data_IF_347031904684
#
_entry.id   IF_347031904684
#
_cell.length_a   1.000
_cell.length_b   1.000
_cell.length_c   1.000
_cell.angle_alpha   90.00
_cell.angle_beta   90.00
_cell.angle_gamma   90.00
#
_symmetry.space_group_name_H-M   'P 1'
#
loop_
_entity.id
_entity.type
_entity.pdbx_description
1 polymer ?
#
# COMPACT_ATOMS: atom_id res chain seq x y z
N UNK A 1 -66.68 29.32 44.65
CA UNK A 1 -65.67 29.25 44.94
C UNK A 1 -64.92 27.54 44.13
N UNK A 2 -64.96 26.89 45.13
CA UNK A 2 -64.76 25.65 44.25
C UNK A 2 -64.52 25.15 43.22
N UNK A 3 -65.73 25.21 42.48
CA UNK A 3 -66.00 25.13 41.02
C UNK A 3 -65.00 26.38 40.63
N UNK A 4 -64.96 27.30 40.16
CA UNK A 4 -64.22 27.93 39.68
C UNK A 4 -62.60 27.65 39.99
N UNK A 5 -62.19 27.64 41.09
CA UNK A 5 -60.80 26.81 41.89
C UNK A 5 -60.05 25.33 40.82
N UNK A 6 -61.36 24.62 40.41
CA UNK A 6 -61.12 23.50 39.79
C UNK A 6 -61.07 23.79 38.26
N UNK A 7 -61.58 24.89 37.86
CA UNK A 7 -61.72 25.09 36.31
C UNK A 7 -60.36 26.15 35.93
N UNK A 8 -59.89 26.65 36.82
CA UNK A 8 -58.66 27.14 36.56
C UNK A 8 -57.18 26.33 36.63
N UNK A 9 -57.15 25.11 37.59
CA UNK A 9 -56.54 23.88 37.74
C UNK A 9 -56.79 23.26 36.32
N UNK A 10 -57.93 23.06 35.78
CA UNK A 10 -57.85 22.56 34.31
C UNK A 10 -57.09 23.24 33.25
N UNK A 11 -57.49 24.88 33.35
CA UNK A 11 -56.60 25.26 32.73
C UNK A 11 -55.51 25.29 32.35
N UNK A 12 -54.99 25.28 33.88
CA UNK A 12 -53.56 25.42 33.98
C UNK A 12 -52.70 23.98 33.63
N UNK A 13 -53.29 23.03 33.87
CA UNK A 13 -53.19 21.75 33.27
C UNK A 13 -52.65 21.78 31.48
N UNK A 14 -54.00 22.37 30.46
CA UNK A 14 -53.92 22.24 29.31
C UNK A 14 -52.80 22.83 28.62
N UNK A 15 -52.89 23.99 29.52
CA UNK A 15 -51.61 24.89 29.09
C UNK A 15 -50.22 24.33 29.52
N UNK A 16 -49.82 23.27 30.49
CA UNK A 16 -48.96 23.02 30.61
C UNK A 16 -48.05 21.65 29.78
N UNK A 17 -49.54 20.91 29.42
CA UNK A 17 -49.57 19.88 28.39
C UNK A 17 -49.18 20.59 26.75
N UNK A 18 -49.86 21.75 26.73
CA UNK A 18 -49.45 22.30 25.29
C UNK A 18 -47.93 22.52 24.73
N UNK A 19 -47.22 23.55 26.11
CA UNK A 19 -46.29 23.61 26.09
C UNK A 19 -45.15 22.40 25.95
N UNK A 20 -45.46 22.10 26.78
CA UNK A 20 -44.73 20.42 26.64
C UNK A 20 -44.20 19.42 25.42
N UNK A 21 -45.62 19.41 24.45
CA UNK A 21 -45.75 19.48 23.04
C UNK A 21 -44.98 20.20 22.32
N UNK A 22 -45.19 21.50 22.13
CA UNK A 22 -44.55 22.45 21.64
C UNK A 22 -42.71 22.41 21.30
N UNK A 23 -42.34 21.99 23.29
CA UNK A 23 -40.79 21.74 23.43
C UNK A 23 -40.55 20.56 22.73
N UNK A 24 -41.35 19.49 22.82
CA UNK A 24 -40.88 18.23 22.12
C UNK A 24 -40.97 18.14 20.47
N UNK A 25 -41.74 19.40 20.18
CA UNK A 25 -41.82 19.33 18.17
C UNK A 25 -40.66 20.09 18.18
N UNK A 26 -40.28 21.15 18.90
CA UNK A 26 -39.06 21.93 18.61
C UNK A 26 -37.71 21.29 18.61
N UNK A 27 -37.76 20.20 19.34
CA UNK A 27 -36.69 19.12 20.12
C UNK A 27 -35.94 18.40 18.80
N UNK A 28 -37.40 17.77 18.46
CA UNK A 28 -37.50 17.21 17.41
C UNK A 28 -37.11 17.41 16.04
N UNK A 29 -37.30 18.56 15.83
CA UNK A 29 -37.31 19.34 14.59
C UNK A 29 -35.66 19.28 14.37
N UNK A 30 -34.87 20.59 15.81
CA UNK A 30 -33.50 20.83 15.64
C UNK A 30 -32.69 19.32 15.99
N UNK A 31 -33.25 18.12 16.07
CA UNK A 31 -32.35 16.85 16.41
C UNK A 31 -32.32 16.33 14.99
N UNK A 32 -33.28 16.19 14.11
CA UNK A 32 -33.58 16.22 12.24
C UNK A 32 -32.38 16.96 11.86
N UNK A 33 -32.19 18.40 12.24
CA UNK A 33 -31.90 18.89 11.37
C UNK A 33 -30.49 18.78 11.81
N UNK A 34 -29.67 18.52 12.74
CA UNK A 34 -28.19 18.02 13.00
C UNK A 34 -28.20 16.42 12.67
N UNK A 35 -29.40 15.35 12.82
CA UNK A 35 -29.15 14.21 11.93
C UNK A 35 -28.89 14.51 10.42
N UNK A 36 -29.79 15.94 9.79
CA UNK A 36 -28.97 15.91 8.46
C UNK A 36 -27.87 16.71 7.78
N UNK A 37 -27.53 17.64 9.10
CA UNK A 37 -25.90 17.98 8.99
C UNK A 37 -25.11 17.13 9.18
N UNK A 38 -24.51 16.14 9.98
CA UNK A 38 -23.93 15.26 10.54
C UNK A 38 -24.27 13.62 9.11
N UNK A 39 -25.71 14.08 8.43
CA UNK A 39 -25.46 12.83 7.40
C UNK A 39 -24.59 13.89 6.14
N UNK A 40 -24.70 15.25 6.01
CA UNK A 40 -24.44 15.59 4.83
C UNK A 40 -22.54 15.36 5.09
N UNK A 41 -22.41 16.10 6.10
CA UNK A 41 -21.08 16.35 6.41
C UNK A 41 -19.82 15.04 6.41
N UNK A 42 -20.72 13.75 6.92
CA UNK A 42 -20.15 12.42 6.48
C UNK A 42 -19.86 12.15 4.79
N UNK A 43 -21.20 12.66 4.07
CA UNK A 43 -20.98 11.75 2.77
C UNK A 43 -19.82 13.07 2.58
N UNK A 44 -19.73 14.56 2.24
CA UNK A 44 -18.89 15.66 2.03
C UNK A 44 -17.22 15.29 1.90
N UNK A 45 -17.38 14.69 3.46
CA UNK A 45 -15.83 13.65 3.95
C UNK A 45 -15.32 12.72 3.37
N UNK A 46 -16.26 12.14 3.16
CA UNK A 46 -15.92 10.34 2.18
C UNK A 46 -15.95 10.61 1.10
N UNK A 47 -16.13 11.92 0.15
CA UNK A 47 -15.82 11.91 -0.65
C UNK A 47 -14.46 12.71 -1.08
N UNK A 48 -14.20 13.67 -0.17
CA UNK A 48 -13.24 13.99 -0.09
C UNK A 48 -12.13 13.24 0.14
N UNK A 49 -12.12 12.11 0.92
CA UNK A 49 -11.03 11.30 1.14
C UNK A 49 -11.21 10.19 0.29
N UNK A 50 -12.17 10.23 -1.09
CA UNK A 50 -12.25 9.48 -2.17
C UNK A 50 -11.35 10.27 -2.82
N UNK A 51 -11.36 11.10 -3.02
CA UNK A 51 -10.29 12.09 -4.01
C UNK A 51 -9.24 12.27 -3.37
N UNK A 52 -9.01 11.95 -2.33
CA UNK A 52 -7.42 12.83 -1.72
C UNK A 52 -6.64 11.15 -1.91
N UNK A 53 -7.13 10.24 -1.76
CA UNK A 53 -6.73 9.08 -1.82
C UNK A 53 -6.60 8.66 -3.43
N UNK A 54 -7.19 8.72 -4.35
CA UNK A 54 -7.32 8.54 -5.73
C UNK A 54 -6.07 9.60 -6.25
N UNK A 55 -5.59 10.78 -6.01
CA UNK A 55 -4.94 12.07 -6.46
C UNK A 55 -3.64 11.20 -6.09
N UNK A 56 -3.98 10.78 -4.52
CA UNK A 56 -2.34 9.84 -3.91
C UNK A 56 -1.95 9.28 -4.59
N UNK A 57 -2.84 8.02 -5.06
CA UNK A 57 -2.48 6.76 -6.00
C UNK A 57 -1.82 7.40 -7.25
N UNK A 58 -2.77 8.28 -7.91
CA UNK A 58 -2.04 8.50 -9.11
C UNK A 58 -1.03 9.48 -9.00
N UNK A 59 -0.63 10.40 -8.18
CA UNK A 59 0.94 10.57 -8.12
C UNK A 59 2.04 9.61 -7.34
N UNK A 60 1.43 8.66 -7.09
CA UNK A 60 2.26 7.32 -6.80
C UNK A 60 2.60 6.80 -7.75
N UNK A 61 1.55 6.25 -8.52
CA UNK A 61 1.34 5.42 -9.98
C UNK A 61 2.36 6.53 -11.16
N UNK A 62 2.56 7.63 -11.34
CA UNK A 62 2.83 8.59 -12.21
C UNK A 62 4.44 8.69 -11.87
N UNK A 63 4.81 8.52 -10.25
CA UNK A 63 6.26 8.55 -9.76
C UNK A 63 6.87 7.39 -10.39
N UNK A 64 6.02 5.82 -9.74
CA UNK A 64 6.85 4.73 -10.16
C UNK A 64 7.22 4.90 -11.87
N UNK A 65 5.73 4.83 -12.46
CA UNK A 65 6.51 4.89 -13.96
C UNK A 65 7.36 5.75 -14.36
N UNK A 66 7.94 6.57 -13.94
CA UNK A 66 9.28 7.80 -14.05
C UNK A 66 10.67 6.96 -13.99
N UNK A 67 10.38 5.92 -12.60
CA UNK A 67 11.65 5.39 -12.01
C UNK A 67 11.88 4.32 -12.77
N UNK A 68 10.52 3.62 -12.99
CA UNK A 68 10.64 2.48 -13.77
C UNK A 68 11.79 2.55 -15.10
N UNK A 69 10.93 3.81 -16.24
CA UNK A 69 11.32 4.06 -17.15
C UNK A 69 12.69 4.26 -17.50
N UNK A 70 13.01 5.21 -16.30
CA UNK A 70 14.93 5.41 -16.04
C UNK A 70 15.48 4.00 -16.12
N UNK A 71 15.21 2.82 -15.43
CA UNK A 71 15.86 1.62 -15.38
C UNK A 71 15.43 1.18 -16.89
N UNK A 72 14.74 1.28 -17.47
CA UNK A 72 14.35 0.20 -18.72
C UNK A 72 14.59 1.15 -19.65
N UNK A 73 15.39 2.41 -19.57
CA UNK A 73 15.80 3.14 -20.79
C UNK A 73 16.69 2.50 -21.69
N UNK A 74 17.73 1.88 -21.12
CA UNK A 74 18.76 1.26 -22.55
C UNK A 74 17.85 0.54 -23.37
N UNK A 75 16.45 -0.08 -23.39
CA UNK A 75 15.33 -0.78 -23.90
C UNK A 75 15.11 0.03 -25.17
N UNK A 76 15.14 1.27 -24.63
CA UNK A 76 13.95 2.60 -25.59
C UNK A 76 14.66 2.67 -27.02
N UNK A 77 13.56 2.68 -28.09
CA UNK A 77 13.93 2.87 -29.62
C UNK A 77 14.82 3.95 -29.57
N UNK A 78 15.95 4.07 -30.12
CA UNK A 78 16.93 5.11 -30.04
C UNK A 78 17.93 5.42 -29.38
N UNK A 79 18.20 4.58 -27.95
CA UNK A 79 19.12 4.70 -26.94
C UNK A 79 20.28 4.47 -27.71
N UNK A 80 21.38 5.37 -27.95
CA UNK A 80 22.61 5.02 -28.15
C UNK A 80 23.66 4.14 -28.40
N UNK A 81 23.84 3.46 -26.87
CA UNK A 81 24.54 2.51 -26.34
C UNK A 81 23.68 0.78 -26.52
N UNK A 82 24.51 0.09 -26.17
CA UNK A 82 24.40 -1.40 -26.04
C UNK A 82 23.53 -1.82 -24.72
N UNK A 83 22.68 -2.15 -24.85
CA UNK A 83 21.65 -2.67 -23.14
C UNK A 83 22.49 -3.53 -22.20
N UNK A 84 23.26 -3.94 -23.38
CA UNK A 84 24.62 -4.79 -22.13
C UNK A 84 25.96 -4.45 -21.68
N UNK A 85 25.90 -3.36 -22.26
CA UNK A 85 27.52 -2.77 -21.93
C UNK A 85 26.32 -1.41 -20.76
N UNK A 86 25.35 -0.97 -20.12
CA UNK A 86 24.68 -0.44 -19.44
C UNK A 86 24.49 -1.26 -17.97
N UNK A 87 25.48 -0.62 -17.24
CA UNK A 87 25.15 -0.91 -15.56
C UNK A 87 24.30 0.56 -14.82
N UNK A 88 23.44 -0.38 -14.34
CA UNK A 88 22.42 0.67 -13.93
C UNK A 88 22.71 0.55 -12.38
N UNK A 89 23.05 2.19 -11.95
CA UNK A 89 23.69 2.61 -10.23
C UNK A 89 22.42 3.42 -9.46
N UNK A 90 21.78 4.15 -10.68
CA UNK A 90 20.98 5.06 -9.90
C UNK A 90 20.94 6.29 -8.85
N UNK A 91 20.44 7.04 -8.10
CA UNK A 91 20.57 8.20 -7.74
C UNK A 91 22.11 7.99 -7.04
N UNK A 92 22.53 9.54 -7.17
CA UNK A 92 22.74 10.55 -8.09
C UNK A 92 22.87 10.59 -9.88
N UNK A 93 23.42 9.64 -10.38
CA UNK A 93 23.56 9.12 -11.89
C UNK A 93 22.75 7.81 -12.29
N UNK A 94 21.82 7.40 -13.27
CA UNK A 94 21.12 6.20 -13.48
C UNK A 94 22.35 5.35 -13.81
N UNK A 95 23.22 5.63 -14.75
CA UNK A 95 23.88 4.49 -15.10
C UNK A 95 25.30 4.75 -15.58
N UNK A 96 26.04 4.14 -15.19
CA UNK A 96 27.18 3.86 -15.87
C UNK A 96 27.47 2.85 -17.46
N UNK A 97 27.80 3.12 -18.51
CA UNK A 97 28.04 2.58 -19.72
C UNK A 97 29.43 1.84 -19.83
N UNK A 98 30.25 0.65 -20.00
CA UNK A 98 30.89 0.81 -20.08
C UNK A 98 30.87 0.40 -22.15
N UNK A 99 30.94 0.89 -22.78
CA UNK A 99 30.58 1.19 -24.77
C UNK A 99 31.83 0.51 -24.61
N UNK A 100 31.54 -0.08 -26.06
CA UNK A 100 32.09 -1.49 -26.34
C UNK A 100 32.53 -2.17 -25.55
N UNK A 101 32.40 -2.79 -24.32
CA UNK A 101 33.31 -3.74 -23.52
C UNK A 101 32.87 -5.25 -23.72
N UNK A 102 31.53 -5.24 -24.76
CA UNK A 102 31.34 -6.52 -24.83
C UNK A 102 31.85 -6.50 -25.91
N UNK A 103 31.59 -5.73 -27.63
CA UNK A 103 32.17 -6.27 -28.30
C UNK A 103 34.03 -6.50 -28.07
N UNK A 104 34.97 -5.44 -27.17
CA UNK A 104 35.85 -6.19 -26.92
C UNK A 104 36.27 -7.47 -26.42
N UNK A 105 35.14 -7.70 -25.46
CA UNK A 105 35.48 -9.49 -25.20
C UNK A 105 35.23 -10.30 -26.33
N UNK A 106 34.19 -9.99 -27.44
CA UNK A 106 34.31 -11.25 -28.34
C UNK A 106 35.51 -10.83 -29.07
N UNK A 107 36.35 -9.97 -29.22
CA UNK A 107 37.46 -9.28 -30.47
C UNK A 107 37.47 -8.92 -30.93
N UNK A 108 35.68 -7.81 -31.08
CA UNK A 108 35.95 -7.25 -32.24
C UNK A 108 36.39 -5.57 -32.12
N UNK A 109 36.48 -5.34 -31.11
CA UNK A 109 37.29 -3.96 -30.92
C UNK A 109 38.55 -4.02 -29.79
N UNK A 110 39.17 -2.90 -30.04
CA UNK A 110 40.48 -2.55 -29.40
C UNK A 110 40.08 -2.11 -28.14
N UNK A 111 41.04 -1.65 -26.92
CA UNK A 111 41.20 -1.29 -25.61
C UNK A 111 40.65 0.12 -25.96
N UNK A 112 41.37 0.95 -27.50
CA UNK A 112 41.06 1.92 -27.18
C UNK A 112 39.66 2.62 -27.68
N UNK A 113 38.87 1.56 -28.01
CA UNK A 113 38.05 1.75 -28.59
C UNK A 113 36.89 2.37 -26.96
N UNK A 114 36.80 1.38 -25.82
CA UNK A 114 36.11 1.47 -25.15
C UNK A 114 36.38 2.88 -23.75
N UNK A 115 35.07 3.11 -23.79
CA UNK A 115 34.80 4.33 -23.07
C UNK A 115 33.43 3.66 -22.25
N UNK A 116 33.90 4.86 -20.60
CA UNK A 116 33.07 4.82 -19.41
C UNK A 116 32.44 6.39 -19.57
N UNK A 117 31.16 5.98 -19.59
CA UNK A 117 30.52 6.87 -20.15
C UNK A 117 29.44 7.38 -18.91
N UNK A 118 29.12 8.21 -18.16
CA UNK A 118 28.36 8.63 -16.77
C UNK A 118 26.78 9.10 -17.46
N UNK A 119 25.71 8.35 -17.48
CA UNK A 119 24.65 8.70 -17.77
C UNK A 119 23.30 9.17 -16.92
N UNK A 120 22.86 10.21 -16.63
CA UNK A 120 21.46 10.23 -16.13
C UNK A 120 20.36 10.49 -16.90
N UNK A 121 19.37 9.99 -16.70
CA UNK A 121 18.32 9.70 -17.56
C UNK A 121 16.96 10.89 -17.38
N UNK A 122 16.59 11.68 -17.87
CA UNK A 122 15.46 12.51 -17.94
C UNK A 122 14.78 12.17 -18.52
N UNK A 123 13.31 11.60 -18.30
CA UNK A 123 12.14 11.88 -18.78
C UNK A 123 11.13 12.98 -19.57
N UNK A 124 12.32 13.88 -19.45
CA UNK A 124 11.39 15.20 -20.28
C UNK A 124 12.83 15.89 -20.50
N UNK A 125 13.02 16.35 -22.01
CA UNK A 125 13.91 17.11 -22.85
C UNK A 125 14.20 18.55 -21.76
N UNK A 126 13.29 19.00 -21.51
CA UNK A 126 13.17 20.38 -20.47
C UNK A 126 13.99 19.87 -19.11
N UNK A 127 13.94 18.73 -18.64
CA UNK A 127 14.89 18.92 -17.19
C UNK A 127 15.88 19.27 -17.26
N UNK A 128 16.46 19.81 -16.24
CA UNK A 128 17.87 20.34 -15.88
C UNK A 128 18.21 19.16 -14.60
N UNK A 129 19.74 19.02 -14.99
CA UNK A 129 20.30 18.29 -13.98
C UNK A 129 20.11 19.07 -12.66
N UNK A 130 20.20 18.24 -11.70
CA UNK A 130 20.38 18.20 -10.16
C UNK A 130 21.35 19.78 -9.51
N UNK A 131 21.59 20.11 -8.83
CA UNK A 131 23.02 21.06 -8.06
C UNK A 131 24.08 19.39 -7.61
N UNK A 132 23.48 18.17 -7.11
CA UNK A 132 24.44 17.10 -7.10
C UNK A 132 24.71 16.75 -8.69
N UNK A 133 24.13 16.19 -9.33
CA UNK A 133 24.27 16.47 -10.55
C UNK A 133 25.48 17.01 -11.33
N UNK A 134 24.85 18.05 -11.37
CA UNK A 134 26.01 19.83 -12.33
C UNK A 134 27.27 19.30 -11.45
N UNK A 135 27.23 19.09 -10.20
CA UNK A 135 29.19 19.09 -9.46
C UNK A 135 29.64 17.43 -9.98
N UNK A 136 28.90 16.51 -10.20
CA UNK A 136 28.92 15.24 -10.60
C UNK A 136 29.90 15.26 -12.34
N UNK A 137 28.93 15.84 -13.14
CA UNK A 137 29.20 16.09 -14.45
C UNK A 137 30.57 16.78 -14.48
N UNK A 138 30.34 18.14 -14.00
CA UNK A 138 31.80 19.13 -13.76
C UNK A 138 33.22 18.38 -13.20
N UNK A 139 33.16 17.45 -12.36
CA UNK A 139 33.99 16.68 -11.71
C UNK A 139 34.27 15.55 -12.89
N UNK A 140 33.32 14.74 -13.45
CA UNK A 140 34.04 14.29 -14.89
C UNK A 140 34.80 14.99 -15.81
N UNK A 141 33.95 16.45 -16.16
CA UNK A 141 34.62 17.17 -17.35
C UNK A 141 35.78 17.47 -16.88
N UNK A 142 36.50 17.11 -15.48
CA UNK A 142 37.43 17.97 -15.09
C UNK A 142 38.54 16.81 -14.55
N UNK A 143 38.27 15.65 -15.57
CA UNK A 143 38.75 14.38 -15.19
C UNK A 143 39.01 13.46 -13.92
N UNK A 144 38.57 14.34 -13.15
CA UNK A 144 38.33 13.80 -11.56
C UNK A 144 37.86 12.67 -11.45
N UNK A 145 38.36 11.34 -12.13
CA UNK A 145 37.86 10.29 -12.52
C UNK A 145 39.16 9.35 -12.36
N UNK A 146 39.03 7.86 -10.93
CA UNK A 146 39.88 7.14 -10.81
C UNK A 146 39.57 6.20 -10.69
N UNK A 147 40.60 4.91 -11.12
CA UNK A 147 40.22 3.78 -11.12
C UNK A 147 41.21 3.30 -9.85
N UNK A 148 40.80 2.60 -8.54
CA UNK A 148 41.26 1.85 -7.38
C UNK A 148 40.89 0.87 -7.15
N UNK A 149 41.45 0.14 -7.09
CA UNK A 149 41.77 -1.41 -6.46
C UNK A 149 41.61 -1.82 -5.35
N UNK A 150 40.27 -1.87 -4.19
CA UNK A 150 40.77 -2.15 -2.94
C UNK A 150 40.78 -3.48 -3.05
N UNK A 151 41.35 -4.11 -1.80
CA UNK A 151 41.35 -5.48 -1.67
C UNK A 151 40.86 -5.77 -0.16
N UNK A 152 40.17 -6.37 -0.08
CA UNK A 152 39.97 -6.69 1.68
C UNK A 152 41.06 -7.38 1.97
N UNK A 153 41.11 -7.55 3.97
CA UNK A 153 42.22 -8.33 4.40
C UNK A 153 41.38 -9.51 4.75
N UNK A 154 42.47 -10.84 5.22
CA UNK A 154 41.62 -12.09 5.24
C UNK A 154 40.86 -12.33 6.55
N UNK A 155 40.88 -11.22 7.82
CA UNK A 155 40.07 -11.00 8.74
C UNK A 155 38.60 -10.32 8.05
N UNK A 156 38.83 -9.10 7.36
CA UNK A 156 37.54 -8.95 6.94
C UNK A 156 36.52 -9.80 6.27
N UNK A 157 37.31 -10.96 5.17
CA UNK A 157 37.10 -11.64 4.50
C UNK A 157 36.02 -13.02 4.88
N UNK A 158 36.83 -13.34 6.47
CA UNK A 158 35.98 -14.10 7.39
C UNK A 158 34.96 -13.52 8.34
N UNK A 159 34.56 -12.30 8.50
CA UNK A 159 33.99 -11.48 9.21
C UNK A 159 32.46 -12.02 8.07
N UNK A 160 33.05 -11.36 6.99
CA UNK A 160 31.63 -11.10 6.07
C UNK A 160 30.97 -12.80 5.95
N UNK A 161 32.13 -13.74 5.26
CA UNK A 161 31.72 -15.45 5.21
C UNK A 161 30.41 -15.51 6.74
N UNK A 162 30.90 -15.53 7.65
CA UNK A 162 30.42 -15.68 8.92
C UNK A 162 28.72 -14.83 8.80
N UNK A 163 28.61 -13.73 8.37
CA UNK A 163 27.75 -12.79 8.21
C UNK A 163 26.90 -13.53 7.62
N UNK A 164 27.38 -13.73 5.71
CA UNK A 164 26.58 -14.06 5.05
C UNK A 164 25.92 -15.92 5.01
N UNK A 165 26.61 -16.57 5.93
CA UNK A 165 26.33 -18.17 6.46
C UNK A 165 25.03 -17.81 7.49
N UNK A 166 25.46 -16.67 8.26
CA UNK A 166 24.34 -16.19 9.04
C UNK A 166 22.54 -15.71 8.22
N UNK A 167 23.11 -15.40 7.29
CA UNK A 167 21.90 -14.98 6.58
C UNK A 167 21.32 -16.06 5.66
N UNK A 168 22.19 -17.07 5.39
CA UNK A 168 22.03 -18.13 4.66
C UNK A 168 20.97 -19.37 5.43
N UNK A 169 21.45 -19.40 6.91
CA UNK A 169 20.73 -19.83 7.59
C UNK A 169 19.02 -19.49 8.14
N UNK A 170 19.19 -18.09 7.76
CA UNK A 170 17.37 -17.63 8.04
C UNK A 170 16.76 -17.35 6.32
N UNK A 171 17.17 -17.47 5.55
CA UNK A 171 16.99 -17.75 4.35
C UNK A 171 16.14 -19.50 4.33
N UNK A 172 16.85 -20.14 4.49
CA UNK A 172 16.23 -21.77 4.09
C UNK A 172 15.52 -22.40 5.34
N UNK A 173 14.77 -20.99 6.58
CA UNK A 173 13.48 -21.17 6.98
C UNK A 173 12.59 -20.77 6.42
N UNK A 174 12.60 -19.66 5.17
CA UNK A 174 11.34 -18.86 4.16
C UNK A 174 11.75 -20.01 3.11
N UNK A 175 10.76 -21.27 3.67
CA UNK A 175 10.14 -22.02 2.45
C UNK A 175 9.99 -21.14 1.11
N UNK A 176 10.77 -20.88 -0.32
CA UNK A 176 10.36 -20.60 -1.23
C UNK A 176 8.95 -20.71 -1.88
N UNK A 177 8.54 -19.56 -1.68
CA UNK A 177 7.29 -19.37 -2.44
C UNK A 177 6.77 -20.22 -3.93
N UNK A 178 6.53 -21.77 -3.42
CA UNK A 178 5.67 -22.03 -4.68
C UNK A 178 5.51 -21.76 -5.81
N UNK A 179 5.33 -21.18 -6.35
CA UNK A 179 4.57 -20.20 -7.58
C UNK A 179 4.20 -21.20 -8.56
N UNK A 180 4.56 -22.38 -8.84
CA UNK A 180 4.06 -23.90 -9.72
C UNK A 180 2.83 -24.13 -9.38
N UNK A 181 1.83 -23.83 -8.61
CA UNK A 181 0.40 -23.79 -8.42
C UNK A 181 0.00 -22.42 -9.24
N UNK A 182 0.44 -21.25 -9.37
CA UNK A 182 -0.14 -20.30 -10.04
C UNK A 182 -0.44 -20.13 -12.22
N UNK A 183 0.20 -21.04 -12.59
CA UNK A 183 0.29 -21.53 -13.78
C UNK A 183 -1.04 -21.98 -13.85
N UNK A 184 -1.34 -23.02 -13.16
CA UNK A 184 -2.50 -23.96 -13.73
C UNK A 184 -3.91 -23.80 -13.86
N UNK A 185 -3.92 -22.47 -13.49
CA UNK A 185 -5.61 -21.68 -13.77
C UNK A 185 -5.89 -20.41 -14.29
N UNK A 186 -5.80 -20.41 -15.82
CA UNK A 186 -6.27 -19.20 -16.41
C UNK A 186 -7.48 -19.73 -17.36
N UNK A 187 -8.70 -19.95 -17.01
CA UNK A 187 -10.03 -20.64 -17.90
C UNK A 187 -11.13 -19.64 -17.43
N UNK A 188 -11.50 -18.76 -18.00
CA UNK A 188 -12.80 -17.75 -17.85
C UNK A 188 -13.78 -18.48 -17.69
N UNK A 189 -14.43 -18.02 -16.76
CA UNK A 189 -16.13 -18.37 -16.68
C UNK A 189 -16.27 -17.25 -15.47
N UNK A 190 -17.95 -17.17 -15.69
CA UNK A 190 -18.72 -16.04 -15.15
C UNK A 190 -18.80 -15.79 -13.60
N UNK A 191 -18.56 -17.03 -12.87
CA UNK A 191 -18.31 -17.20 -11.32
C UNK A 191 -16.91 -16.81 -11.07
N UNK A 192 -16.27 -16.57 -11.94
CA UNK A 192 -14.31 -15.60 -11.22
C UNK A 192 -14.88 -14.24 -10.96
N UNK A 193 -16.12 -13.48 -11.32
CA UNK A 193 -16.92 -12.50 -11.26
C UNK A 193 -17.07 -11.82 -10.02
N UNK A 194 -18.12 -12.87 -9.41
CA UNK A 194 -18.20 -12.88 -8.00
C UNK A 194 -17.23 -13.41 -6.97
N UNK A 195 -16.58 -14.05 -7.31
CA UNK A 195 -15.20 -14.82 -6.54
C UNK A 195 -14.06 -13.59 -6.65
N UNK A 196 -13.89 -12.69 -7.16
CA UNK A 196 -12.76 -11.55 -8.17
C UNK A 196 -13.51 -10.44 -6.91
N UNK A 197 -14.94 -10.25 -6.89
CA UNK A 197 -16.07 -9.91 -6.23
C UNK A 197 -15.07 -9.39 -4.56
N UNK A 198 -15.90 -11.16 -3.94
CA UNK A 198 -15.99 -11.21 -2.77
C UNK A 198 -14.39 -11.31 -2.13
N UNK A 199 -13.12 -11.62 -3.01
CA UNK A 199 -11.48 -11.22 -2.99
C UNK A 199 -11.38 -9.96 -2.47
N UNK A 200 -12.38 -9.18 -3.40
CA UNK A 200 -11.93 -7.72 -3.31
C UNK A 200 -12.36 -6.74 -1.67
N UNK A 201 -13.28 -7.56 -1.16
CA UNK A 201 -13.87 -7.06 -0.21
C UNK A 201 -14.05 -7.81 1.14
N UNK A 202 -13.71 -9.65 1.00
CA UNK A 202 -12.82 -9.79 1.94
C UNK A 202 -11.68 -10.91 1.38
N UNK A 203 -10.41 -10.65 1.42
CA UNK A 203 -8.66 -11.11 0.87
C UNK A 203 -8.69 -12.00 1.31
N UNK A 204 -9.72 -12.25 2.48
CA UNK A 204 -8.70 -13.73 2.97
C UNK A 204 -9.31 -14.99 3.54
N UNK A 205 -10.93 -14.96 2.61
CA UNK A 205 -11.92 -15.54 2.29
C UNK A 205 -11.69 -16.97 2.10
N UNK A 206 -10.63 -17.31 1.44
CA UNK A 206 -10.64 -19.10 1.20
C UNK A 206 -9.41 -19.28 1.62
N UNK A 207 -8.74 -18.54 2.38
CA UNK A 207 -7.60 -18.91 2.78
C UNK A 207 -7.87 -19.86 4.57
N UNK A 208 -7.02 -20.81 4.74
CA UNK A 208 -7.28 -21.82 6.14
C UNK A 208 -6.94 -21.05 7.55
N UNK A 209 -7.61 -21.69 8.03
CA UNK A 209 -7.40 -20.73 9.70
C UNK A 209 -6.11 -21.17 10.24
N UNK A 210 -5.58 -20.49 10.75
CA UNK A 210 -4.03 -20.75 11.76
C UNK A 210 -4.40 -20.74 13.37
N UNK A 211 -4.08 -22.12 13.59
CA UNK A 211 -3.89 -21.66 15.53
C UNK A 211 -4.07 -20.20 16.20
N UNK A 212 -2.75 -19.51 15.30
CA UNK A 212 -2.72 -18.79 15.95
C UNK A 212 -3.91 -17.38 15.67
N UNK A 213 -4.89 -17.35 14.24
CA UNK A 213 -5.71 -16.51 14.28
C UNK A 213 -6.74 -17.18 15.18
N UNK A 214 -6.80 -18.32 15.28
CA UNK A 214 -7.94 -18.77 15.88
C UNK A 214 -7.87 -18.19 17.09
N UNK A 215 -6.77 -18.16 17.67
CA UNK A 215 -6.24 -17.70 19.03
C UNK A 215 -6.48 -16.44 19.16
N UNK A 216 -6.46 -15.49 18.47
CA UNK A 216 -6.28 -13.83 18.65
C UNK A 216 -7.91 -13.65 18.64
N UNK A 217 -8.62 -14.74 17.46
CA UNK A 217 -10.05 -14.13 17.21
C UNK A 217 -10.57 -14.30 18.66
N UNK A 218 -10.60 -15.30 19.60
CA UNK A 218 -11.32 -16.03 21.29
C UNK A 218 -10.85 -14.65 21.76
N UNK A 219 -9.62 -13.76 21.76
CA UNK A 219 -9.19 -12.99 22.47
C UNK A 219 -9.68 -11.54 22.01
N UNK A 220 -10.42 -11.21 20.78
CA UNK A 220 -10.81 -10.46 20.26
C UNK A 220 -12.06 -10.15 21.11
N UNK A 221 -12.72 -11.36 20.95
CA UNK A 221 -14.50 -11.36 21.16
C UNK A 221 -14.30 -10.99 23.31
N UNK A 222 -12.85 -11.29 24.01
CA UNK A 222 -13.11 -11.37 25.24
C UNK A 222 -13.06 -9.55 25.68
N UNK A 223 -12.08 -8.89 24.64
CA UNK A 223 -12.15 -7.52 24.20
C UNK A 223 -13.27 -6.67 23.97
N UNK A 224 -14.68 -7.65 23.65
CA UNK A 224 -15.92 -6.74 23.21
C UNK A 224 -15.75 -6.65 21.57
N UNK A 225 -15.44 -7.35 20.87
CA UNK A 225 -15.49 -7.16 19.59
C UNK A 225 -16.80 -7.86 19.08
N UNK A 226 -17.96 -7.04 17.96
CA UNK A 226 -18.62 -7.25 17.90
C UNK A 226 -18.31 -8.23 16.33
N UNK A 227 -19.05 -9.14 15.84
CA UNK A 227 -18.72 -9.44 14.50
C UNK A 227 -18.57 -8.56 13.19
N UNK A 228 -19.24 -7.66 13.01
CA UNK A 228 -18.41 -7.29 11.71
C UNK A 228 -17.23 -6.12 12.34
N UNK A 229 -16.54 -5.92 13.21
CA UNK A 229 -15.09 -5.50 13.85
C UNK A 229 -14.28 -6.81 13.03
N UNK A 230 -14.79 -8.39 13.70
CA UNK A 230 -13.86 -9.03 13.36
C UNK A 230 -13.73 -9.58 11.97
N UNK A 231 -14.99 -9.24 11.12
CA UNK A 231 -14.79 -9.61 9.39
C UNK A 231 -14.16 -8.44 9.18
N UNK A 232 -13.84 -7.19 9.68
CA UNK A 232 -13.53 -5.98 9.19
C UNK A 232 -11.64 -6.63 9.10
N UNK A 233 -11.22 -7.01 10.69
CA UNK A 233 -10.09 -7.56 11.03
C UNK A 233 -9.21 -8.85 10.30
N UNK A 234 -9.87 -9.62 10.08
CA UNK A 234 -9.69 -10.84 9.52
C UNK A 234 -9.80 -10.55 7.99
N UNK A 235 -10.38 -9.63 7.81
CA UNK A 235 -10.43 -10.02 6.67
C UNK A 235 -11.25 -10.99 5.59
N UNK A 236 -12.24 -11.38 6.23
CA UNK A 236 -13.64 -12.35 6.50
C UNK A 236 -14.83 -12.08 6.50
N UNK A 237 -15.95 -12.64 5.91
CA UNK A 237 -17.48 -12.49 5.80
C UNK A 237 -17.44 -12.94 7.14
N UNK A 238 -18.59 -11.96 8.09
CA UNK A 238 -19.62 -12.46 8.95
C UNK A 238 -20.00 -14.05 9.12
N UNK A 239 -20.44 -14.68 8.04
CA UNK A 239 -20.48 -16.04 8.28
C UNK A 239 -19.55 -16.97 8.22
N UNK A 240 -18.44 -16.16 8.10
CA UNK A 240 -17.17 -17.50 7.86
C UNK A 240 -16.38 -17.63 9.29
N UNK A 241 -16.93 -16.33 9.99
CA UNK A 241 -16.89 -16.04 11.83
C UNK A 241 -17.54 -16.67 11.87
N UNK A 242 -18.67 -16.51 12.18
CA UNK A 242 -20.30 -17.00 12.81
C UNK A 242 -19.37 -18.92 12.67
N UNK A 243 -19.41 -19.83 11.83
CA UNK A 243 -19.31 -20.90 11.77
C UNK A 243 -17.82 -21.51 12.03
N UNK A 244 -16.74 -20.73 12.09
CA UNK A 244 -15.54 -21.28 13.01
C UNK A 244 -15.92 -21.33 14.47
N UNK A 245 -16.25 -19.61 14.74
CA UNK A 245 -16.47 -19.35 16.14
C UNK A 245 -17.45 -20.80 16.86
N UNK A 246 -18.97 -21.50 16.17
CA UNK A 246 -19.32 -22.16 16.59
C UNK A 246 -18.58 -23.49 16.49
N UNK A 247 -17.68 -23.77 15.64
CA UNK A 247 -16.38 -24.41 15.44
C UNK A 247 -15.69 -24.81 17.11
N UNK A 248 -15.20 -23.32 17.38
CA UNK A 248 -14.61 -23.78 18.36
C UNK A 248 -15.06 -23.64 19.95
N UNK A 249 -16.64 -23.91 19.66
CA UNK A 249 -17.54 -23.79 21.06
C UNK A 249 -17.92 -22.12 21.72
N UNK A 250 -17.64 -21.03 21.07
CA UNK A 250 -18.27 -19.63 21.17
C UNK A 250 -19.48 -19.21 20.33
N UNK A 251 -20.49 -19.26 21.82
CA UNK A 251 -21.86 -19.12 21.65
C UNK A 251 -22.14 -17.70 21.27
N UNK A 252 -22.70 -16.91 20.25
CA UNK A 252 -22.68 -15.85 19.41
C UNK A 252 -23.91 -15.16 19.87
N UNK A 253 -24.71 -15.70 20.10
CA UNK A 253 -25.73 -15.51 20.48
C UNK A 253 -26.68 -13.86 21.26
N UNK A 254 -24.80 -13.50 22.03
CA UNK A 254 -25.08 -12.66 22.75
C UNK A 254 -23.88 -12.07 22.00
N UNK A 255 -23.27 -11.67 21.10
CA UNK A 255 -22.45 -10.96 20.57
C UNK A 255 -22.78 -9.70 19.45
#
# INVERSE_FOLDING_TARGET
MLSIIIIILLISIIILIQKKAQIANNVSEIQRDYEQKIYELKIAYDNELKIKTKQALDRSRYTLKGNISEIFCPFHKGFPYMAADCTFVGKPIDFIIFNNLEAYREGQKTIDDIEIIFVEVKSNHQASLSKVQDAIQKAVQKGKVKFETYKYDELTIQQSKIAVNQIETNIDVVKPLDLSELDKKYDKSEATSEIMARRREYPRHSKTWSKEEENMMINKITEGFNLNNLSILFGRSCTALTIKLNALGVDIQDI
#
